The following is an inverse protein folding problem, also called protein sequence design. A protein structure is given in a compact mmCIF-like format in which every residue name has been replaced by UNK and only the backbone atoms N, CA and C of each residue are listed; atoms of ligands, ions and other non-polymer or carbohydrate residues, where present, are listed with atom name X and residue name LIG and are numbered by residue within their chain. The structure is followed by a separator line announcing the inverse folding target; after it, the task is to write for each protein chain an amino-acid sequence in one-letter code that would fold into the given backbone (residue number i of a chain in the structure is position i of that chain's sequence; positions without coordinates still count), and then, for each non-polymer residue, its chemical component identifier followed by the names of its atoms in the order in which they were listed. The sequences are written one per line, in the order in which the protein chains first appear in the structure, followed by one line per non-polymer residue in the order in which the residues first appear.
data_IF_934040800142
#
_entry.id   IF_934040800142
#
_cell.length_a   1.000
_cell.length_b   1.000
_cell.length_c   1.000
_cell.angle_alpha   90.00
_cell.angle_beta   90.00
_cell.angle_gamma   90.00
#
_symmetry.space_group_name_H-M   'P 1'
#
loop_
_entity.id
_entity.type
_entity.pdbx_description
1 polymer ?
#
# COMPACT_ATOMS: atom_id res chain seq x y z
N UNK A 1 -0.12 -10.65 -1.02
CA UNK A 1 0.08 -11.91 -1.98
C UNK A 1 -0.74 -11.16 -3.03
N UNK A 2 -0.41 -11.57 -4.45
CA UNK A 2 -1.42 -11.10 -5.66
C UNK A 2 -2.40 -11.52 -5.26
N UNK A 3 -3.41 -10.97 -6.13
CA UNK A 3 -4.91 -11.70 -5.94
C UNK A 3 -5.32 -11.94 -7.74
N UNK A 4 -6.53 -13.52 -6.46
CA UNK A 4 -6.72 -13.72 -8.08
C UNK A 4 -8.11 -13.21 -8.92
N UNK A 5 -7.98 -11.98 -9.70
CA UNK A 5 -8.95 -11.10 -9.70
C UNK A 5 -9.85 -11.89 -10.61
N UNK A 6 -9.81 -12.70 -11.71
CA UNK A 6 -10.46 -13.57 -12.60
C UNK A 6 -11.53 -14.36 -11.49
N UNK A 7 -10.99 -15.22 -10.48
CA UNK A 7 -12.01 -16.27 -9.73
C UNK A 7 -12.80 -15.18 -9.13
N UNK A 8 -12.70 -13.68 -8.35
CA UNK A 8 -13.31 -12.43 -7.78
C UNK A 8 -14.41 -12.34 -8.83
N UNK A 9 -13.98 -11.62 -10.04
CA UNK A 9 -15.08 -12.04 -11.08
C UNK A 9 -15.80 -12.75 -11.40
N UNK A 10 -15.47 -14.38 -11.73
CA UNK A 10 -16.31 -15.31 -11.75
C UNK A 10 -17.54 -15.67 -10.52
N UNK A 11 -17.01 -15.42 -9.33
CA UNK A 11 -17.89 -15.05 -8.29
C UNK A 11 -18.94 -14.17 -8.28
N UNK A 12 -18.36 -12.73 -8.70
CA UNK A 12 -19.21 -11.84 -8.69
C UNK A 12 -20.43 -11.88 -9.93
N UNK A 13 -19.97 -12.59 -10.60
CA UNK A 13 -20.97 -12.81 -12.37
C UNK A 13 -22.08 -14.36 -11.37
N UNK A 14 -21.62 -14.79 -10.85
CA UNK A 14 -22.52 -15.91 -10.41
C UNK A 14 -23.61 -15.73 -9.37
N UNK A 15 -22.96 -14.39 -8.93
CA UNK A 15 -24.02 -13.91 -7.48
C UNK A 15 -24.51 -12.52 -7.89
N UNK A 16 -24.45 -12.28 -9.09
CA UNK A 16 -25.37 -11.20 -10.11
C UNK A 16 -24.69 -9.91 -9.36
N UNK A 17 -23.21 -9.62 -9.05
CA UNK A 17 -22.52 -8.48 -7.72
C UNK A 17 -22.03 -8.15 -9.21
N UNK A 18 -21.63 -6.41 -8.51
CA UNK A 18 -20.32 -5.39 -8.83
C UNK A 18 -19.19 -6.38 -7.87
N UNK A 19 -18.03 -6.11 -8.87
CA UNK A 19 -16.55 -6.14 -8.32
C UNK A 19 -16.02 -4.86 -8.47
N UNK A 20 -15.48 -4.80 -7.05
CA UNK A 20 -14.72 -3.62 -6.38
C UNK A 20 -13.47 -4.21 -6.22
N UNK A 21 -12.47 -2.85 -6.82
CA UNK A 21 -11.29 -3.24 -6.16
C UNK A 21 -10.60 -1.70 -5.81
N UNK A 22 -9.70 -2.14 -4.32
CA UNK A 22 -9.36 -0.51 -3.76
C UNK A 22 -7.77 -1.35 -3.54
N UNK A 23 -7.68 -0.33 -4.85
CA UNK A 23 -5.82 -0.83 -5.38
C UNK A 23 -4.80 0.14 -4.48
N UNK A 24 -5.57 1.37 -2.99
CA UNK A 24 -4.67 2.12 -2.54
C UNK A 24 -3.10 1.64 -2.66
N UNK A 25 -2.85 0.41 -2.18
CA UNK A 25 -1.39 0.26 -1.60
C UNK A 25 -0.33 -0.38 -2.68
N UNK A 26 -1.10 -0.71 -3.68
CA UNK A 26 -0.41 -1.12 -5.16
C UNK A 26 -0.30 -0.47 -6.40
N UNK A 27 -1.01 0.52 -6.07
CA UNK A 27 -1.39 1.68 -7.38
C UNK A 27 -0.15 1.93 -7.83
N UNK A 28 1.34 2.06 -7.30
CA UNK A 28 1.98 2.27 -8.03
C UNK A 28 2.75 1.16 -9.08
N UNK A 29 2.56 0.20 -8.16
CA UNK A 29 2.73 -1.35 -8.73
C UNK A 29 2.07 -1.61 -9.96
N UNK A 30 0.91 -1.14 -10.01
CA UNK A 30 -0.10 -1.23 -11.04
C UNK A 30 0.15 -0.76 -12.39
N UNK A 31 0.46 0.81 -12.05
CA UNK A 31 0.70 1.96 -12.90
C UNK A 31 2.03 1.35 -13.78
N UNK A 32 3.06 0.67 -12.97
CA UNK A 32 4.11 0.10 -13.53
C UNK A 32 4.21 -1.49 -14.24
N UNK A 33 2.91 -1.87 -14.05
CA UNK A 33 2.84 -3.05 -14.92
C UNK A 33 4.03 -4.75 -13.90
N UNK A 34 4.15 -4.03 -12.32
CA UNK A 34 4.30 -4.53 -11.61
C UNK A 34 3.96 -5.55 -10.70
N UNK A 35 2.97 -5.16 -10.47
CA UNK A 35 1.51 -5.74 -10.18
C UNK A 35 0.02 -6.55 -11.08
N UNK A 36 -0.10 -7.35 -10.31
CA UNK A 36 -1.81 -7.43 -11.60
C UNK A 36 -2.55 -6.46 -11.60
N UNK A 37 -2.85 -6.14 -12.59
CA UNK A 37 -4.16 -5.02 -12.74
C UNK A 37 -5.68 -5.40 -13.00
N UNK A 38 -6.08 -4.74 -12.05
CA UNK A 38 -7.76 -4.92 -11.34
C UNK A 38 -8.51 -4.70 -12.68
N UNK A 39 -8.12 -3.15 -13.83
CA UNK A 39 -9.01 -2.56 -14.49
C UNK A 39 -9.81 -3.59 -14.95
N UNK A 40 -9.45 -4.61 -15.85
CA UNK A 40 -9.95 -5.79 -16.64
C UNK A 40 -11.02 -6.58 -15.80
N UNK A 41 -10.66 -6.83 -14.67
CA UNK A 41 -11.81 -7.60 -13.79
C UNK A 41 -12.92 -7.02 -13.05
N UNK A 42 -12.62 -5.59 -12.80
CA UNK A 42 -13.58 -4.85 -12.02
C UNK A 42 -14.42 -3.98 -12.40
N UNK A 43 -15.52 -3.65 -12.02
CA UNK A 43 -16.84 -2.77 -12.61
C UNK A 43 -16.27 -1.32 -11.62
N UNK A 44 -15.31 -1.26 -10.29
CA UNK A 44 -15.06 0.34 -9.92
C UNK A 44 -13.62 -0.61 -9.67
N UNK A 45 -12.78 0.75 -9.82
CA UNK A 45 -11.61 0.51 -9.32
C UNK A 45 -11.46 1.72 -8.32
N UNK A 46 -10.98 1.39 -6.82
CA UNK A 46 -10.43 2.91 -6.63
C UNK A 46 -8.88 2.77 -5.62
N UNK A 47 -8.77 4.12 -5.59
CA UNK A 47 -7.11 3.95 -5.20
C UNK A 47 -6.49 5.70 -4.37
N UNK A 48 -5.84 5.77 -3.34
CA UNK A 48 -4.66 6.94 -3.26
C UNK A 48 -4.32 7.59 -4.26
N UNK A 49 -3.48 8.62 -4.04
CA UNK A 49 -2.40 9.06 -5.05
C UNK A 49 -1.20 8.86 -3.99
N UNK A 50 -1.08 8.86 -2.89
CA UNK A 50 -0.14 9.58 -1.99
C UNK A 50 0.60 7.91 -1.44
N UNK A 51 -0.06 6.97 -2.13
CA UNK A 51 1.28 5.88 -1.36
C UNK A 51 1.69 5.22 -2.32
N UNK A 52 2.14 4.10 -2.95
CA UNK A 52 2.73 4.07 -3.88
C UNK A 52 2.98 4.47 -4.94
N UNK A 53 1.90 5.33 -5.29
CA UNK A 53 1.86 6.85 -6.59
C UNK A 53 2.97 7.79 -6.58
N UNK A 54 3.16 7.87 -4.72
CA UNK A 54 3.95 9.17 -4.38
C UNK A 54 3.28 10.59 -4.75
N UNK A 55 2.05 10.66 -4.56
CA UNK A 55 1.27 11.69 -4.87
C UNK A 55 1.03 12.33 -3.77
N UNK A 56 0.17 13.69 -3.88
CA UNK A 56 -0.39 14.27 -2.92
C UNK A 56 -1.78 13.75 -2.56
N UNK A 57 -1.80 13.91 -1.50
CA UNK A 57 -3.18 13.12 -0.90
C UNK A 57 -4.50 13.54 -1.53
N UNK A 58 -5.01 12.62 -2.24
CA UNK A 58 -6.37 12.43 -2.70
C UNK A 58 -6.43 11.32 -3.22
N UNK A 59 -7.60 10.81 -3.60
CA UNK A 59 -8.36 10.24 -4.32
C UNK A 59 -8.66 10.07 -5.62
N UNK A 60 -8.91 8.74 -6.02
CA UNK A 60 -9.47 8.02 -7.32
C UNK A 60 -10.18 7.36 -7.72
N UNK A 61 -11.45 7.27 -8.53
CA UNK A 61 -12.15 6.29 -8.57
C UNK A 61 -12.32 6.11 -10.22
N UNK A 62 -11.74 5.29 -11.01
CA UNK A 62 -12.14 4.11 -11.96
C UNK A 62 -13.71 3.86 -11.78
N UNK A 63 -14.60 3.77 -12.90
CA UNK A 63 -15.30 3.10 -12.86
C UNK A 63 -15.82 2.38 -14.03
N UNK A 64 -16.93 1.74 -14.87
CA UNK A 64 -17.77 1.34 -15.93
C UNK A 64 -18.86 2.66 -16.29
N UNK A 65 -18.62 2.93 -17.91
CA UNK A 65 -19.39 3.85 -17.91
C UNK A 65 -20.72 3.95 -17.96
N UNK A 66 -21.74 2.68 -17.59
CA UNK A 66 -22.84 2.67 -16.89
C UNK A 66 -23.07 3.29 -15.37
N UNK A 67 -21.74 3.24 -14.75
CA UNK A 67 -21.81 3.00 -13.41
C UNK A 67 -21.71 5.35 -13.03
N UNK A 68 -21.63 5.55 -14.40
CA UNK A 68 -21.13 7.23 -14.45
C UNK A 68 -21.64 8.42 -13.30
N UNK A 69 -23.66 7.85 -13.46
CA UNK A 69 -24.34 9.38 -13.03
C UNK A 69 -24.21 8.50 -12.13
N UNK A 70 -24.47 7.71 -11.29
CA UNK A 70 -24.51 7.20 -9.94
C UNK A 70 -23.46 7.54 -9.09
N UNK A 71 -22.27 7.06 -9.20
CA UNK A 71 -20.75 7.74 -8.55
C UNK A 71 -20.68 9.12 -8.95
N UNK A 72 -20.99 9.54 -9.96
CA UNK A 72 -20.63 11.50 -9.74
C UNK A 72 -21.22 12.25 -9.63
N UNK A 73 -22.60 11.66 -9.08
CA UNK A 73 -24.09 11.84 -8.29
C UNK A 73 -23.41 11.77 -6.81
N UNK A 74 -23.02 10.81 -6.40
CA UNK A 74 -22.70 10.21 -5.04
C UNK A 74 -21.47 11.10 -4.50
N UNK A 75 -20.34 11.56 -5.83
CA UNK A 75 -19.25 11.93 -5.14
C UNK A 75 -19.95 13.51 -5.32
N UNK A 76 -20.41 13.92 -5.85
CA UNK A 76 -20.54 15.63 -5.95
C UNK A 76 -22.11 15.39 -6.58
N UNK A 77 -23.14 16.33 -5.84
CA UNK A 77 -23.17 17.06 -4.87
C UNK A 77 -23.32 16.38 -3.59
N UNK A 78 -23.24 14.45 -3.70
CA UNK A 78 -24.14 13.70 -2.53
C UNK A 78 -23.01 13.76 -1.08
N UNK A 79 -21.47 13.41 -1.72
CA UNK A 79 -20.59 13.62 0.26
C UNK A 79 -19.62 14.46 -0.20
N UNK A 80 -19.42 15.09 -1.11
CA UNK A 80 -18.23 16.43 -1.04
C UNK A 80 -18.37 17.84 -2.11
N UNK A 81 -17.72 18.25 -1.55
CA UNK A 81 -17.94 19.36 -2.51
C UNK A 81 -17.16 19.95 -3.39
N UNK A 82 -16.52 21.18 -3.61
CA UNK A 82 -15.35 21.26 -4.62
C UNK A 82 -13.91 21.03 -4.50
N UNK A 83 -13.05 20.15 -5.49
CA UNK A 83 -12.39 19.82 -5.57
C UNK A 83 -10.88 21.16 -4.97
N UNK A 84 -9.90 20.76 -4.63
CA UNK A 84 -8.72 21.36 -4.05
C UNK A 84 -7.97 21.58 -5.78
N UNK A 85 -8.08 22.71 -6.78
CA UNK A 85 -7.38 22.58 -7.78
C UNK A 85 -5.77 22.11 -7.68
N UNK A 86 -5.25 23.03 -7.07
CA UNK A 86 -3.36 22.50 -6.73
C UNK A 86 -3.44 21.07 -6.32
N UNK A 87 -4.45 20.70 -5.78
CA UNK A 87 -3.88 19.01 -5.72
C UNK A 87 -3.79 18.44 -6.76
N UNK A 88 -5.27 18.50 -7.19
CA UNK A 88 -5.67 17.53 -9.07
C UNK A 88 -4.12 18.60 -9.67
N UNK A 89 -3.60 19.61 -10.00
CA UNK A 89 -2.64 19.90 -10.76
C UNK A 89 -1.26 18.91 -10.57
N UNK A 90 -0.68 18.84 -8.89
CA UNK A 90 -0.21 17.79 -8.13
C UNK A 90 -0.25 16.49 -8.40
N UNK A 91 -1.78 15.72 -8.50
CA UNK A 91 -2.15 13.99 -9.12
C UNK A 91 -1.37 14.36 -10.94
N UNK A 92 -1.98 15.34 -11.40
CA UNK A 92 -1.25 15.29 -12.92
C UNK A 92 0.17 15.37 -13.30
N UNK A 93 0.72 15.94 -12.48
CA UNK A 93 1.71 15.73 -12.25
C UNK A 93 2.88 14.49 -12.04
N UNK A 94 1.96 13.51 -10.83
CA UNK A 94 2.38 12.97 -10.50
C UNK A 94 2.45 11.87 -11.46
N UNK A 95 1.01 11.68 -11.93
CA UNK A 95 0.87 10.46 -13.03
C UNK A 95 1.38 10.42 -14.11
N UNK A 96 1.85 11.59 -14.75
CA UNK A 96 3.06 12.22 -15.85
C UNK A 96 4.09 11.47 -15.42
N UNK A 97 4.70 11.84 -13.87
CA UNK A 97 5.90 10.85 -13.49
C UNK A 97 5.99 9.60 -13.83
N UNK A 98 4.66 8.98 -13.08
CA UNK A 98 4.60 7.64 -13.27
C UNK A 98 4.82 6.46 -14.31
N UNK A 99 4.47 7.26 -15.72
CA UNK A 99 4.66 6.47 -16.49
C UNK A 99 5.72 6.92 -17.17
N UNK A 100 7.27 7.56 -16.72
CA UNK A 100 8.72 6.86 -16.74
C UNK A 100 9.33 6.13 -16.31
N UNK A 101 10.86 5.97 -16.63
CA UNK A 101 11.38 4.64 -16.42
C UNK A 101 12.19 4.68 -15.17
N UNK A 102 11.71 6.14 -14.81
CA UNK A 102 12.69 5.78 -13.66
C UNK A 102 11.56 5.48 -12.62
N UNK A 103 10.71 5.80 -12.48
CA UNK A 103 9.69 5.08 -11.58
C UNK A 103 9.53 3.88 -12.18
N UNK A 104 9.65 3.33 -13.01
CA UNK A 104 9.39 2.15 -13.34
C UNK A 104 10.47 1.18 -12.66
N UNK A 105 11.79 1.77 -12.54
CA UNK A 105 12.72 1.49 -11.86
C UNK A 105 12.78 1.35 -10.77
N UNK A 106 12.61 2.58 -10.05
CA UNK A 106 11.71 2.52 -8.02
C UNK A 106 11.37 1.35 -7.87
N UNK A 107 10.03 1.48 -8.65
CA UNK A 107 8.93 0.68 -8.37
C UNK A 107 9.49 -1.27 -8.20
N UNK A 108 10.61 -1.47 -9.06
CA UNK A 108 11.14 -2.69 -9.47
C UNK A 108 12.40 -2.66 -7.84
N UNK A 109 12.85 -1.46 -8.14
CA UNK A 109 13.66 -1.69 -6.65
C UNK A 109 12.73 -1.85 -5.59
N UNK A 110 11.83 -1.27 -5.57
CA UNK A 110 10.71 -1.30 -3.88
C UNK A 110 10.78 -2.73 -3.82
N UNK A 111 10.05 -3.44 -5.06
CA UNK A 111 9.62 -4.97 -5.09
C UNK A 111 10.85 -6.03 -4.49
N UNK A 112 12.28 -5.35 -5.10
CA UNK A 112 13.42 -6.27 -4.55
C UNK A 112 13.88 -6.51 -2.90
N UNK A 113 14.02 -4.56 -2.52
CA UNK A 113 14.00 -4.77 -1.25
C UNK A 113 12.90 -5.56 -0.30
N UNK A 114 11.70 -5.57 -0.84
CA UNK A 114 10.72 -6.09 -0.17
C UNK A 114 10.74 -7.57 0.12
N UNK A 115 11.39 -8.42 -1.16
CA UNK A 115 11.70 -9.38 -1.16
C UNK A 115 13.12 -9.78 -0.28
N UNK A 116 14.07 -9.20 -0.11
CA UNK A 116 15.07 -9.50 0.32
C UNK A 116 15.22 -9.25 1.81
N UNK A 117 13.98 -8.62 2.30
CA UNK A 117 13.79 -8.18 4.04
C UNK A 117 12.89 -9.46 4.46
N UNK A 118 11.78 -9.81 3.14
CA UNK A 118 10.97 -11.24 3.60
C UNK A 118 12.12 -12.13 3.95
N UNK A 119 12.94 -12.68 3.00
CA UNK A 119 13.38 -13.66 3.28
C UNK A 119 14.37 -13.85 4.56
N UNK A 120 15.10 -12.08 4.43
CA UNK A 120 15.91 -12.36 5.79
C UNK A 120 15.06 -12.93 7.02
N UNK A 121 14.03 -12.29 7.29
CA UNK A 121 13.03 -13.00 8.12
C UNK A 121 12.66 -14.22 8.16
N UNK A 122 12.31 -14.47 7.23
CA UNK A 122 12.26 -16.39 7.20
C UNK A 122 13.11 -16.90 7.71
N UNK A 123 14.64 -16.46 6.83
CA UNK A 123 15.90 -17.33 7.60
C UNK A 123 16.30 -17.03 8.90
N UNK A 124 16.19 -15.77 9.38
CA UNK A 124 15.86 -15.95 10.91
C UNK A 124 14.61 -16.05 11.88
N UNK A 125 14.15 -17.32 11.30
CA UNK A 125 12.48 -17.98 12.01
C UNK A 125 11.26 -16.89 12.53
N UNK A 126 11.36 -15.98 11.78
CA UNK A 126 9.93 -14.77 11.69
C UNK A 126 9.34 -15.47 11.13
N UNK A 127 8.26 -15.71 11.35
CA UNK A 127 6.80 -15.89 10.98
C UNK A 127 6.45 -14.60 9.65
N UNK A 128 6.21 -14.90 8.30
CA UNK A 128 5.66 -13.76 7.61
C UNK A 128 4.54 -14.43 7.27
N UNK A 129 3.30 -13.70 7.41
CA UNK A 129 1.92 -14.26 7.08
C UNK A 129 1.95 -13.99 5.85
N UNK A 130 1.08 -15.48 5.17
CA UNK A 130 1.49 -15.35 4.00
C UNK A 130 2.67 -16.30 3.20
N UNK A 131 3.47 -16.31 4.33
CA UNK A 131 5.43 -16.60 4.10
C UNK A 131 6.26 -16.26 3.00
N UNK A 132 5.69 -14.82 3.08
CA UNK A 132 6.74 -13.26 1.99
C UNK A 132 5.49 -12.83 1.60
N UNK A 133 6.30 -12.01 0.49
CA UNK A 133 5.61 -11.11 -0.32
C UNK A 133 5.84 -10.75 -1.65
N UNK A 134 5.25 -10.33 -2.67
CA UNK A 134 5.01 -10.21 -4.01
C UNK A 134 5.06 -8.81 -4.25
N UNK A 135 4.59 -7.61 -3.79
CA UNK A 135 4.56 -6.63 -3.55
C UNK A 135 5.48 -5.70 -2.23
N UNK A 136 5.09 -4.25 -1.53
CA UNK A 136 6.00 -3.81 -0.97
C UNK A 136 6.18 -3.49 0.27
N UNK A 137 4.52 -4.51 0.91
CA UNK A 137 4.78 -4.91 2.52
C UNK A 137 4.95 -5.86 2.93
N UNK A 138 5.51 -6.10 3.95
CA UNK A 138 5.50 -7.66 4.48
C UNK A 138 4.48 -7.21 5.96
N UNK A 139 4.38 -8.76 6.41
CA UNK A 139 3.45 -8.87 7.58
C UNK A 139 4.40 -9.67 8.33
N UNK A 140 4.49 -8.88 9.57
CA UNK A 140 5.16 -10.01 10.30
C UNK A 140 4.34 -10.55 11.75
N UNK A 141 4.38 -12.30 11.62
CA UNK A 141 3.63 -12.56 13.04
C UNK A 141 4.43 -12.33 13.96
N UNK A 142 3.94 -11.82 15.21
CA UNK A 142 4.90 -11.75 16.49
C UNK A 142 4.30 -13.05 17.35
N UNK A 143 3.69 -13.62 17.36
CA UNK A 143 3.14 -14.36 18.15
C UNK A 143 3.85 -15.44 18.92
N UNK A 144 4.62 -15.83 17.96
CA UNK A 144 5.74 -17.01 18.24
C UNK A 144 7.02 -16.29 19.23
N UNK A 145 6.96 -15.11 18.84
CA UNK A 145 8.20 -13.80 19.74
C UNK A 145 7.81 -13.86 20.99
N UNK A 146 6.20 -13.90 21.17
CA UNK A 146 5.86 -13.16 22.72
C UNK A 146 5.67 -11.53 22.77
N UNK A 147 5.99 -10.66 21.56
CA UNK A 147 5.93 -9.36 21.68
C UNK A 147 4.61 -9.26 20.61
N UNK A 148 3.92 -8.02 21.28
CA UNK A 148 2.88 -7.12 20.58
C UNK A 148 3.66 -6.14 19.51
N UNK A 149 2.88 -6.18 18.61
CA UNK A 149 2.94 -5.41 17.40
C UNK A 149 3.17 -3.66 18.31
N UNK A 150 2.56 -3.15 18.84
CA UNK A 150 2.57 -2.26 19.31
C UNK A 150 4.05 -1.67 20.51
N UNK A 151 4.21 -3.08 21.28
CA UNK A 151 5.95 -2.73 21.62
C UNK A 151 6.69 -3.27 21.13
N UNK A 152 7.09 -3.64 19.60
CA UNK A 152 7.90 -3.57 18.52
C UNK A 152 7.48 -2.42 17.76
N UNK A 153 6.54 -1.48 17.67
CA UNK A 153 6.39 -0.28 16.83
C UNK A 153 7.09 0.70 17.63
N UNK A 154 6.88 0.72 19.21
CA UNK A 154 7.53 1.59 19.99
C UNK A 154 8.89 1.44 20.50
N UNK A 155 9.26 0.42 20.42
CA UNK A 155 11.31 -0.02 20.33
C UNK A 155 11.50 0.42 19.35
N UNK A 156 11.16 0.32 17.71
CA UNK A 156 11.45 0.75 16.50
C UNK A 156 12.16 2.35 16.52
N UNK A 157 10.69 3.03 17.06
CA UNK A 157 10.94 4.12 16.89
C UNK A 157 12.27 4.83 17.67
N UNK A 158 12.48 4.30 18.42
CA UNK A 158 13.01 4.77 19.66
C UNK A 158 15.00 4.22 19.04
N UNK A 159 14.98 3.70 18.06
CA UNK A 159 16.20 3.11 16.83
C UNK A 159 15.84 3.95 15.22
N UNK A 160 15.02 4.97 15.64
CA UNK A 160 14.56 5.69 14.07
C UNK A 160 14.20 4.76 13.29
N UNK A 161 13.68 3.75 13.31
CA UNK A 161 12.98 2.86 12.57
C UNK A 161 11.52 3.01 12.31
N UNK A 162 10.68 3.53 11.78
CA UNK A 162 9.26 3.23 11.34
C UNK A 162 8.61 2.19 10.90
N UNK A 163 7.67 1.34 11.75
CA UNK A 163 6.59 0.62 10.98
C UNK A 163 5.49 1.26 11.68
N UNK A 164 3.78 0.04 11.14
CA UNK A 164 2.98 0.41 11.79
C UNK A 164 2.32 -1.23 12.49
N UNK A 165 1.76 -1.33 13.83
CA UNK A 165 1.27 -2.07 14.37
C UNK A 165 0.04 -2.21 13.33
N UNK A 166 -0.52 -3.92 13.23
CA UNK A 166 -1.29 -4.16 12.08
C UNK A 166 -1.85 -5.36 12.77
N UNK A 167 -3.43 -6.18 12.88
CA UNK A 167 -3.66 -6.90 13.30
C UNK A 167 -3.45 -8.23 12.53
N UNK A 168 -3.23 -9.44 12.74
CA UNK A 168 -3.27 -10.44 12.13
C UNK A 168 -4.60 -11.61 12.50
N UNK A 169 -4.96 -12.71 11.14
CA UNK A 169 -6.06 -13.73 11.82
C UNK A 169 -6.26 -13.96 13.03
N UNK A 170 -7.16 -14.05 13.71
CA UNK A 170 -7.27 -14.84 14.71
C UNK A 170 -6.79 -13.84 16.20
N UNK A 171 -6.38 -12.20 15.77
CA UNK A 171 -6.53 -11.39 17.14
C UNK A 171 -7.39 -10.74 17.25
N UNK A 172 -7.52 -11.02 19.11
CA UNK A 172 -9.06 -10.64 19.94
C UNK A 172 -9.30 -9.39 19.83
N UNK A 173 -8.37 -8.39 19.96
CA UNK A 173 -8.47 -6.90 19.28
C UNK A 173 -7.52 -6.46 18.42
N UNK A 174 -8.55 -5.35 17.45
CA UNK A 174 -7.91 -4.55 16.57
C UNK A 174 -7.12 -3.27 16.99
N UNK A 175 -7.22 -2.95 18.21
CA UNK A 175 -6.49 -1.53 18.88
C UNK A 175 -5.27 -2.06 19.24
N UNK A 176 -4.71 -3.59 19.73
CA UNK A 176 -3.75 -3.60 20.57
C UNK A 176 -2.77 -4.93 19.63
N UNK A 177 -2.93 -4.89 18.34
CA UNK A 177 -2.70 -5.77 17.27
C UNK A 177 -1.23 -6.92 18.15
N UNK A 178 -1.79 -7.90 18.62
CA UNK A 178 -0.87 -8.65 19.34
C UNK A 178 0.25 -8.95 18.59
N UNK A 179 0.53 -8.53 17.06
CA UNK A 179 1.32 -9.71 16.49
C UNK A 179 1.71 -9.27 15.36
N UNK A 180 1.33 -8.33 14.63
CA UNK A 180 1.72 -7.99 13.37
C UNK A 180 2.45 -6.58 13.30
N UNK A 181 3.33 -6.80 12.66
CA UNK A 181 4.18 -5.14 12.14
C UNK A 181 3.80 -4.83 10.95
N UNK A 182 3.06 -4.19 9.87
CA UNK A 182 3.65 -3.60 8.87
C UNK A 182 4.52 -2.76 8.52
N UNK A 183 5.57 -3.25 7.96
CA UNK A 183 6.70 -2.27 7.21
C UNK A 183 6.40 -1.61 6.37
N UNK A 184 6.72 -0.49 5.97
CA UNK A 184 6.35 0.55 5.08
C UNK A 184 7.72 0.42 4.46
N UNK A 185 8.33 -0.33 3.59
CA UNK A 185 9.51 -0.66 3.02
C UNK A 185 10.05 0.71 2.02
N UNK A 186 8.65 1.92 1.64
CA UNK A 186 8.97 3.18 0.86
C UNK A 186 9.66 3.93 1.93
N UNK A 187 9.94 4.59 2.95
CA UNK A 187 10.66 5.06 3.79
C UNK A 187 11.62 4.32 4.40
N UNK A 188 12.00 3.23 4.72
CA UNK A 188 13.33 2.14 5.07
C UNK A 188 14.16 2.73 3.07
N UNK A 189 13.36 2.70 2.10
CA UNK A 189 13.85 2.11 1.08
C UNK A 189 14.70 3.50 0.42
N UNK A 190 13.92 4.72 0.69
CA UNK A 190 15.12 5.93 0.09
C UNK A 190 16.40 5.90 0.64
N UNK A 191 16.65 5.13 1.48
CA UNK A 191 18.01 4.98 2.03
C UNK A 191 19.19 4.15 2.05
N UNK A 192 18.48 3.04 1.01
CA UNK A 192 19.48 1.94 0.20
C UNK A 192 20.24 2.74 -1.06
N UNK A 193 21.69 3.39 -0.53
CA UNK A 193 22.55 3.26 -1.21
C UNK A 193 23.04 2.00 -2.37
N UNK A 194 23.92 2.09 -3.29
CA UNK A 194 24.58 1.00 -4.24
C UNK A 194 25.45 0.06 -3.07
N UNK A 195 25.90 0.85 -2.17
CA UNK A 195 26.61 -0.12 -1.21
C UNK A 195 26.08 -0.67 0.28
N UNK A 196 24.60 -0.56 0.33
CA UNK A 196 24.09 -1.86 1.61
C UNK A 196 23.17 -0.37 2.37
N UNK A 197 22.49 -1.36 3.09
CA UNK A 197 21.93 -1.39 4.01
C UNK A 197 22.36 0.30 5.23
N UNK A 198 22.10 1.92 4.28
CA UNK A 198 22.47 2.82 5.38
C UNK A 198 21.06 2.93 6.12
N UNK A 199 20.72 3.22 7.58
CA UNK A 199 19.66 3.49 8.01
C UNK A 199 19.59 5.05 7.99
N UNK A 200 19.13 5.61 6.69
CA UNK A 200 19.04 7.10 7.11
C UNK A 200 17.94 7.68 8.05
N UNK A 201 18.46 8.44 9.56
CA UNK A 201 17.92 8.73 10.08
C UNK A 201 16.79 10.05 9.34
N UNK A 202 15.25 9.28 9.48
CA UNK A 202 14.35 10.04 9.31
C UNK A 202 14.41 11.53 9.91
N UNK A 203 14.95 12.91 9.95
CA UNK A 203 14.75 14.08 10.33
C UNK A 203 13.16 14.03 10.61
N UNK A 204 12.70 14.19 12.23
CA UNK A 204 11.90 14.61 12.18
C UNK A 204 11.76 16.19 11.94
N UNK A 205 10.86 16.24 10.59
CA UNK A 205 10.62 17.90 10.07
C UNK A 205 10.06 18.39 11.97
N UNK A 206 10.12 19.19 12.23
CA UNK A 206 9.17 20.38 12.99
C UNK A 206 8.26 20.91 12.72
N UNK A 207 7.30 20.26 13.29
CA UNK A 207 5.59 21.15 12.97
C UNK A 207 5.13 20.48 12.30
N UNK A 208 4.43 19.26 12.26
CA UNK A 208 2.86 19.79 11.75
C UNK A 208 1.62 18.41 12.77
N UNK A 209 1.61 19.14 13.18
CA UNK A 209 -0.02 18.30 14.07
C UNK A 209 -1.17 18.56 12.83
N UNK A 210 -1.38 17.53 12.80
CA UNK A 210 -2.77 17.14 11.78
C UNK A 210 -3.37 15.89 13.05
#
# INVERSE_FOLDING_TARGET
RDFDYERFRKIANDNNSYLMCDMAHISGLVATEEFKSPFEYCDIVTTTTHKTLRGPRSGLIFYKKELKSKIDFAVFPGLQGGPHNNVIAGVATQLLESMSYEFRDYIKQVKKNARTLADYFNENNYELVTGGTDNHLLLINLKNKGISGSKLEYVCEKVDISINKNSVFGDKSGQFGDCATEGYPGNLISSLDDNGVTINKAKRGEGTHW
#
